data_IF_575810523755
#
_entry.id   IF_575810523755
#
_cell.length_a   1.000
_cell.length_b   1.000
_cell.length_c   1.000
_cell.angle_alpha   90.00
_cell.angle_beta   90.00
_cell.angle_gamma   90.00
#
_symmetry.space_group_name_H-M   'P 1'
#
loop_
_entity.id
_entity.type
_entity.pdbx_description
1 polymer ?
#
# COMPACT_ATOMS: atom_id res chain seq x y z
N UNK A 1 20.44 3.63 34.89
CA UNK A 1 19.91 4.21 33.05
C UNK A 1 20.12 3.82 32.03
N UNK A 2 21.05 3.63 32.04
CA UNK A 2 22.00 3.48 30.63
C UNK A 2 22.37 1.73 30.14
N UNK A 3 21.65 1.03 30.67
CA UNK A 3 21.30 -0.10 30.57
C UNK A 3 20.00 -0.43 30.22
N UNK A 4 19.24 0.20 30.79
CA UNK A 4 17.72 -0.32 30.59
C UNK A 4 17.84 0.63 28.29
N UNK A 5 18.27 1.70 28.55
CA UNK A 5 18.50 2.61 27.01
C UNK A 5 18.83 1.96 26.22
N UNK A 6 19.94 1.11 26.31
CA UNK A 6 19.98 0.22 25.91
C UNK A 6 19.40 -0.95 25.13
N UNK A 7 18.62 -1.54 26.82
CA UNK A 7 17.86 -2.49 26.00
C UNK A 7 16.36 -2.42 25.11
N UNK A 8 16.35 -0.91 25.60
CA UNK A 8 15.13 0.07 25.11
C UNK A 8 15.72 -0.26 23.30
N UNK A 9 16.77 0.43 23.13
CA UNK A 9 16.89 0.79 22.01
C UNK A 9 17.01 -0.41 21.18
N UNK A 10 17.78 -1.85 21.59
CA UNK A 10 17.69 -2.86 20.71
C UNK A 10 16.70 -3.53 20.76
N UNK A 11 15.68 -3.61 21.58
CA UNK A 11 14.41 -4.12 21.43
C UNK A 11 13.36 -2.80 19.60
N UNK A 12 13.72 -1.76 19.87
CA UNK A 12 13.00 -1.07 18.81
C UNK A 12 13.67 -0.98 17.69
N UNK A 13 14.57 -1.36 17.65
CA UNK A 13 15.67 -1.63 16.54
C UNK A 13 15.41 -3.24 15.99
N UNK A 14 14.89 -3.96 16.77
CA UNK A 14 15.04 -5.17 16.33
C UNK A 14 13.30 -5.22 15.80
N UNK A 15 11.86 -4.74 16.10
CA UNK A 15 11.26 -4.04 15.78
C UNK A 15 10.96 -4.04 14.29
N UNK A 16 12.05 -2.68 14.14
CA UNK A 16 12.23 -1.90 13.06
C UNK A 16 13.20 -3.14 11.77
N UNK A 17 14.27 -3.93 12.20
CA UNK A 17 14.65 -4.74 11.44
C UNK A 17 13.81 -5.92 10.91
N UNK A 18 12.17 -6.06 11.76
CA UNK A 18 11.55 -7.24 10.80
C UNK A 18 10.93 -6.39 9.88
N UNK A 19 10.70 -5.11 10.26
CA UNK A 19 9.76 -4.86 9.12
C UNK A 19 10.54 -4.44 7.75
N UNK A 20 11.20 -3.57 8.53
CA UNK A 20 12.34 -3.11 6.95
C UNK A 20 13.99 -3.80 6.48
N UNK A 21 13.49 -4.73 5.95
CA UNK A 21 14.76 -5.42 5.84
C UNK A 21 15.41 -5.30 4.71
N UNK A 22 14.88 -4.74 3.41
CA UNK A 22 15.26 -4.31 2.61
C UNK A 22 15.93 -2.79 2.58
N UNK A 23 15.32 -2.32 3.16
CA UNK A 23 15.37 -0.55 3.42
C UNK A 23 16.98 -0.75 4.42
N UNK A 24 17.01 -1.32 5.28
CA UNK A 24 18.00 -1.81 6.37
C UNK A 24 19.20 -2.38 5.62
N UNK A 25 19.56 -3.48 4.00
CA UNK A 25 20.41 -4.18 3.54
C UNK A 25 21.19 -2.72 2.37
N UNK A 26 19.90 -2.04 1.87
CA UNK A 26 20.07 -0.90 0.96
C UNK A 26 20.82 0.42 1.36
N UNK A 27 20.69 0.89 2.71
CA UNK A 27 21.03 1.67 3.41
C UNK A 27 22.76 1.22 4.16
N UNK A 28 23.15 0.04 4.62
CA UNK A 28 23.80 -0.49 5.50
C UNK A 28 23.87 -0.39 6.52
N UNK A 29 24.76 -1.11 7.47
CA UNK A 29 24.48 -0.83 8.88
C UNK A 29 24.72 0.43 9.10
N UNK A 30 25.92 1.34 8.99
CA UNK A 30 26.19 2.67 9.20
C UNK A 30 24.95 3.51 9.35
N UNK A 31 24.13 3.34 7.85
CA UNK A 31 23.14 4.88 7.89
C UNK A 31 22.16 4.25 8.67
N UNK A 32 21.62 2.91 8.51
CA UNK A 32 20.95 2.66 9.18
C UNK A 32 21.03 2.46 10.71
N UNK A 33 21.53 2.98 11.44
CA UNK A 33 22.11 2.80 12.87
C UNK A 33 21.92 4.18 13.44
N UNK A 34 22.19 5.06 12.15
CA UNK A 34 22.16 6.94 12.29
C UNK A 34 20.52 7.03 12.05
N UNK A 35 20.04 6.44 11.43
CA UNK A 35 18.51 7.07 11.12
C UNK A 35 17.97 6.19 11.93
N UNK A 36 18.26 5.12 12.85
CA UNK A 36 17.26 4.31 13.97
C UNK A 36 17.83 5.73 15.14
N UNK A 37 18.72 5.62 15.74
CA UNK A 37 19.04 6.73 16.77
C UNK A 37 18.36 8.00 16.62
N UNK A 38 18.17 8.74 15.00
CA UNK A 38 17.63 10.12 14.97
C UNK A 38 16.18 9.80 15.20
N UNK A 39 15.45 9.02 15.39
CA UNK A 39 14.34 8.34 15.36
C UNK A 39 13.85 8.27 16.61
N UNK A 40 15.13 7.68 17.43
CA UNK A 40 14.79 7.27 19.33
C UNK A 40 15.03 7.98 19.95
N UNK A 41 15.96 9.48 19.62
CA UNK A 41 16.26 10.57 20.25
C UNK A 41 14.95 11.96 19.88
N UNK A 42 14.38 11.45 19.06
CA UNK A 42 13.41 12.70 18.70
C UNK A 42 11.81 12.17 19.01
N UNK A 43 11.92 10.73 18.72
CA UNK A 43 10.63 9.95 18.86
C UNK A 43 10.07 9.72 20.56
N UNK A 44 9.31 10.25 21.13
CA UNK A 44 8.83 9.92 22.31
C UNK A 44 7.51 9.33 22.01
N UNK A 45 8.15 7.71 22.44
CA UNK A 45 7.00 6.55 22.15
C UNK A 45 5.80 7.06 22.70
N UNK A 46 4.48 7.24 22.19
CA UNK A 46 3.41 7.55 22.07
C UNK A 46 2.26 6.01 22.90
N UNK A 47 2.91 4.96 22.53
CA UNK A 47 2.15 3.95 23.02
C UNK A 47 2.61 2.88 23.39
N UNK A 48 2.39 2.05 24.23
CA UNK A 48 2.90 1.00 25.44
C UNK A 48 2.84 -0.21 24.37
N UNK A 49 2.48 -0.45 23.02
CA UNK A 49 2.74 -1.12 22.19
C UNK A 49 3.54 -1.08 21.05
N UNK A 50 4.58 -2.22 21.30
CA UNK A 50 5.99 -2.27 20.76
C UNK A 50 5.40 -2.56 18.96
N UNK A 51 4.21 -3.24 18.53
CA UNK A 51 3.90 -3.51 17.38
C UNK A 51 3.60 -2.53 16.48
N UNK A 52 3.34 -1.45 16.90
CA UNK A 52 3.18 0.10 16.30
C UNK A 52 4.67 1.12 16.11
N UNK A 53 5.34 0.14 16.76
CA UNK A 53 7.27 1.01 16.72
C UNK A 53 6.96 1.44 15.07
N UNK A 54 6.79 0.55 13.98
CA UNK A 54 6.97 0.54 12.64
C UNK A 54 6.18 1.80 12.09
N UNK A 55 4.85 1.91 12.71
CA UNK A 55 3.97 3.20 12.02
C UNK A 55 4.67 4.73 12.36
N UNK A 56 5.33 4.29 13.85
CA UNK A 56 5.63 5.88 14.46
C UNK A 56 7.02 5.96 13.74
N UNK A 57 7.59 5.03 12.76
CA UNK A 57 9.00 4.89 12.20
C UNK A 57 8.46 5.67 11.05
N UNK A 58 7.16 4.99 10.22
CA UNK A 58 7.37 5.94 9.10
C UNK A 58 6.39 7.25 9.26
N UNK A 59 5.64 7.55 10.08
CA UNK A 59 5.20 8.96 10.71
C UNK A 59 6.55 10.07 10.79
N UNK A 60 7.20 9.39 11.64
CA UNK A 60 8.37 10.08 11.84
C UNK A 60 9.76 10.31 10.35
N UNK A 61 9.34 9.59 9.87
CA UNK A 61 10.30 9.69 8.26
C UNK A 61 9.65 10.54 7.69
N UNK A 62 8.29 10.62 7.47
CA UNK A 62 7.15 11.91 7.08
C UNK A 62 7.17 13.14 7.36
N UNK A 63 7.19 13.43 8.95
CA UNK A 63 7.14 14.57 9.27
C UNK A 63 8.45 15.45 10.23
N UNK A 64 8.75 14.59 10.50
CA UNK A 64 9.98 14.88 11.55
C UNK A 64 11.17 14.65 11.35
N UNK A 65 12.03 13.94 10.40
CA UNK A 65 13.44 13.49 9.13
C UNK A 65 13.08 14.23 8.06
N UNK A 66 14.22 15.88 8.44
CA UNK A 66 15.14 15.72 7.16
C UNK A 66 16.36 15.32 6.45
N UNK A 67 15.82 14.09 5.36
CA UNK A 67 16.88 13.32 5.24
C UNK A 67 18.03 14.46 4.61
N UNK A 68 19.11 13.76 5.14
CA UNK A 68 20.47 14.26 5.19
C UNK A 68 20.97 14.05 3.75
N UNK A 69 21.85 14.88 2.46
CA UNK A 69 21.98 14.82 1.32
C UNK A 69 22.50 13.11 1.04
N UNK A 70 23.31 12.14 2.00
CA UNK A 70 23.81 11.18 2.45
C UNK A 70 22.56 9.85 1.88
N UNK A 71 21.59 10.13 2.31
CA UNK A 71 20.22 9.36 1.98
C UNK A 71 19.58 9.33 0.88
N UNK A 72 19.37 7.97 0.07
CA UNK A 72 18.42 8.26 -1.11
C UNK A 72 17.50 8.91 -1.13
N UNK A 73 16.87 9.54 -1.95
CA UNK A 73 15.83 10.17 -2.06
C UNK A 73 14.54 9.06 -2.01
N UNK A 74 14.24 7.88 -2.33
CA UNK A 74 13.61 7.03 -2.44
C UNK A 74 13.27 6.05 -0.86
N UNK A 75 14.25 6.94 0.19
CA UNK A 75 13.97 6.23 1.61
C UNK A 75 12.76 6.10 2.22
N UNK A 76 12.16 7.38 1.83
CA UNK A 76 10.48 7.35 2.78
C UNK A 76 9.66 6.72 1.92
N UNK A 77 9.53 6.53 0.51
CA UNK A 77 9.13 5.49 -0.15
C UNK A 77 9.07 4.16 0.07
N UNK A 78 10.43 3.27 -0.09
CA UNK A 78 10.76 2.34 0.39
C UNK A 78 10.31 1.67 2.05
N UNK A 79 10.41 2.56 2.67
CA UNK A 79 9.76 2.48 4.05
C UNK A 79 8.60 2.40 4.55
N UNK A 80 7.35 3.05 3.52
CA UNK A 80 5.91 3.07 3.74
C UNK A 80 5.86 1.87 2.58
N UNK A 81 6.32 0.89 1.08
CA UNK A 81 6.48 -0.08 0.73
C UNK A 81 6.89 -1.28 1.82
N UNK A 82 7.70 -1.65 2.62
CA UNK A 82 7.85 -2.37 3.50
C UNK A 82 7.11 -2.48 5.07
N UNK A 83 6.57 -0.90 5.30
CA UNK A 83 5.68 -1.04 6.39
C UNK A 83 3.97 -1.33 5.77
N UNK A 84 3.59 -1.01 4.36
CA UNK A 84 2.13 -1.60 3.99
C UNK A 84 1.86 -2.80 4.37
N UNK A 85 3.03 -4.10 4.04
CA UNK A 85 2.69 -5.21 4.30
C UNK A 85 2.34 -5.47 5.33
N UNK A 86 3.09 -5.10 6.59
CA UNK A 86 2.63 -4.89 7.85
C UNK A 86 1.43 -5.25 8.27
N UNK A 87 1.06 -3.49 7.91
CA UNK A 87 -0.46 -3.27 8.04
C UNK A 87 -1.26 -4.33 7.43
N UNK A 88 -1.50 -4.38 6.41
CA UNK A 88 -2.14 -5.27 5.78
C UNK A 88 -2.62 -6.88 6.30
N UNK A 89 -0.83 -7.24 6.36
CA UNK A 89 -0.93 -8.79 7.05
C UNK A 89 -1.76 -8.66 8.95
N UNK A 90 -1.87 -7.47 9.80
CA UNK A 90 -2.38 -7.31 10.93
C UNK A 90 -3.66 -6.98 10.96
N UNK A 91 -4.16 -6.45 9.55
CA UNK A 91 -5.32 -5.52 9.30
C UNK A 91 -6.93 -6.95 9.85
N UNK A 92 -7.68 -6.51 10.53
CA UNK A 92 -8.95 -6.98 10.97
C UNK A 92 -10.04 -6.62 10.21
N UNK A 93 -9.85 -5.44 9.23
CA UNK A 93 -11.08 -4.90 8.31
C UNK A 93 -11.71 -6.15 7.55
N UNK A 94 -13.01 -6.08 7.97
CA UNK A 94 -13.87 -7.15 7.21
C UNK A 94 -15.00 -6.43 6.33
N UNK A 95 -15.59 -7.23 4.96
CA UNK A 95 -16.40 -5.80 4.12
C UNK A 95 -17.49 -6.31 5.15
N UNK A 96 -18.22 -4.72 4.60
CA UNK A 96 -19.75 -4.82 5.04
C UNK A 96 -20.66 -4.75 4.64
N UNK A 97 -21.56 -5.15 4.84
CA UNK A 97 -22.57 -6.05 4.23
C UNK A 97 -22.77 -7.17 3.55
N UNK A 98 -23.62 -7.52 2.73
CA UNK A 98 -23.98 -8.57 1.81
C UNK A 98 -23.23 -8.64 0.43
N UNK A 99 -22.62 -9.22 0.27
CA UNK A 99 -21.71 -9.53 -1.05
C UNK A 99 -22.06 -10.64 -1.90
N UNK A 100 -22.55 -10.53 -3.36
CA UNK A 100 -22.74 -11.48 -4.31
C UNK A 100 -20.95 -11.42 -5.06
N UNK A 101 -20.67 -12.79 -5.16
CA UNK A 101 -19.39 -12.86 -5.87
C UNK A 101 -19.36 -13.02 -7.05
N UNK A 102 -20.97 -13.62 -7.50
CA UNK A 102 -20.96 -13.87 -8.85
C UNK A 102 -21.82 -12.92 -9.47
N UNK A 103 -22.53 -11.65 -9.10
CA UNK A 103 -22.91 -10.59 -10.15
C UNK A 103 -21.93 -9.92 -11.04
N UNK A 104 -22.59 -9.07 -12.38
CA UNK A 104 -22.26 -8.80 -12.98
C UNK A 104 -21.64 -7.42 -12.55
N UNK A 105 -20.21 -7.56 -12.60
CA UNK A 105 -19.11 -6.18 -11.74
C UNK A 105 -19.78 -4.65 -12.69
N UNK A 106 -20.02 -5.29 -14.31
CA UNK A 106 -20.53 -3.88 -14.55
C UNK A 106 -21.49 -2.86 -14.53
N UNK A 107 -22.79 -3.33 -14.00
CA UNK A 107 -23.80 -3.41 -13.65
C UNK A 107 -23.99 -3.15 -12.09
N UNK A 108 -23.34 -3.75 -11.63
CA UNK A 108 -23.60 -3.99 -10.21
C UNK A 108 -22.64 -2.73 -9.32
N UNK A 109 -22.64 -2.81 -8.33
CA UNK A 109 -21.76 -1.80 -7.15
C UNK A 109 -20.64 -2.74 -7.02
N UNK A 110 -19.46 -2.39 -7.53
CA UNK A 110 -18.13 -3.16 -6.85
C UNK A 110 -17.91 -3.18 -5.75
N UNK A 111 -17.84 -4.16 -5.08
CA UNK A 111 -16.96 -3.90 -3.56
C UNK A 111 -15.19 -4.79 -3.39
N UNK A 112 -14.44 -3.56 -3.11
CA UNK A 112 -13.67 -4.03 -2.70
C UNK A 112 -12.73 -4.97 -1.53
N UNK A 113 -12.17 -5.25 -1.68
CA UNK A 113 -11.24 -6.06 -0.61
C UNK A 113 -11.21 -5.07 0.37
N UNK A 114 -11.72 -5.12 1.73
CA UNK A 114 -11.28 -4.12 2.85
C UNK A 114 -10.09 -4.27 3.11
N UNK A 115 -8.98 -4.86 2.88
CA UNK A 115 -7.67 -4.98 2.85
C UNK A 115 -7.07 -5.38 1.91
N UNK A 116 -6.93 -3.41 1.46
CA UNK A 116 -6.78 -3.35 0.12
C UNK A 116 -5.77 -2.24 0.19
N UNK A 117 -5.07 -1.39 -0.42
CA UNK A 117 -4.38 -0.07 -0.39
C UNK A 117 -4.03 -0.43 -2.21
N UNK A 118 -4.12 1.12 -2.67
CA UNK A 118 -4.26 1.62 -3.97
C UNK A 118 -3.12 2.56 -3.71
N UNK A 119 -1.82 2.28 -4.38
CA UNK A 119 -0.71 3.10 -4.13
C UNK A 119 -0.05 3.41 -4.98
N UNK A 120 0.59 5.17 -4.67
CA UNK A 120 0.89 5.68 -5.76
C UNK A 120 2.67 6.17 -5.60
N UNK A 121 3.33 5.54 -6.01
CA UNK A 121 4.77 6.19 -5.53
C UNK A 121 5.73 6.97 -7.09
N UNK A 122 6.50 7.91 -7.01
CA UNK A 122 7.51 7.96 -7.75
C UNK A 122 8.79 7.38 -8.08
N UNK A 123 8.78 6.47 -7.21
CA UNK A 123 10.44 5.53 -7.78
C UNK A 123 9.51 3.93 -7.54
N UNK A 124 9.98 3.19 -8.45
CA UNK A 124 10.06 1.58 -8.30
C UNK A 124 10.47 1.23 -7.32
N UNK A 125 9.34 1.28 -5.95
CA UNK A 125 10.19 1.14 -4.99
C UNK A 125 10.24 -0.71 -4.90
N UNK A 126 9.15 -1.41 -5.64
CA UNK A 126 9.60 -2.85 -5.41
C UNK A 126 10.36 -3.56 -6.60
N UNK A 127 11.14 -2.47 -6.87
CA UNK A 127 12.23 -3.11 -7.90
C UNK A 127 13.82 -2.47 -7.00
N UNK A 128 13.76 -1.91 -5.71
CA UNK A 128 14.60 -1.26 -4.95
C UNK A 128 15.29 -2.60 -4.60
N UNK A 129 16.47 -3.10 -4.54
CA UNK A 129 17.31 -3.56 -3.84
C UNK A 129 18.90 -3.38 -4.12
N UNK A 130 19.90 -4.22 -2.97
CA UNK A 130 21.15 -3.80 -2.77
C UNK A 130 21.41 -3.94 -4.32
N UNK A 131 22.69 -3.18 -4.69
CA UNK A 131 23.68 -2.87 -6.00
C UNK A 131 22.13 -2.46 -7.08
N UNK A 132 21.35 -2.56 -6.94
CA UNK A 132 20.55 -2.03 -8.07
C UNK A 132 20.31 -0.28 -8.14
N UNK A 133 21.04 0.26 -9.09
CA UNK A 133 20.13 1.28 -9.45
C UNK A 133 19.01 1.61 -9.66
N UNK A 134 17.90 2.64 -9.56
CA UNK A 134 16.82 2.91 -9.79
C UNK A 134 16.96 4.15 -9.97
N UNK A 135 16.00 4.82 -11.11
CA UNK A 135 15.72 5.89 -11.41
C UNK A 135 14.32 6.55 -11.02
N UNK A 136 13.77 7.54 -11.16
CA UNK A 136 12.55 7.53 -10.85
C UNK A 136 11.66 7.10 -11.79
N UNK A 137 10.80 6.94 -11.46
CA UNK A 137 9.75 6.44 -12.35
C UNK A 137 8.31 6.43 -11.62
N UNK A 138 6.99 6.88 -11.99
CA UNK A 138 6.14 6.93 -11.90
C UNK A 138 5.34 5.23 -11.70
N UNK A 139 5.16 5.06 -10.60
CA UNK A 139 4.68 3.24 -10.25
C UNK A 139 3.45 3.04 -9.50
N UNK A 140 2.85 3.02 -9.83
CA UNK A 140 0.78 1.85 -9.18
C UNK A 140 1.09 0.74 -8.82
N UNK A 141 1.17 0.40 -7.45
CA UNK A 141 1.03 -0.95 -7.02
C UNK A 141 -0.44 -1.03 -6.66
N UNK A 142 -0.62 -2.31 -6.79
CA UNK A 142 -2.02 -2.71 -5.75
C UNK A 142 -1.78 -3.73 -4.64
N UNK A 143 -1.76 -3.25 -3.45
CA UNK A 143 -1.69 -4.09 -2.31
C UNK A 143 -2.92 -4.81 -1.53
N UNK A 144 -3.20 -6.05 -1.32
CA UNK A 144 -4.14 -6.60 -0.80
C UNK A 144 -3.85 -7.84 -0.32
N UNK A 145 -4.92 -7.97 0.60
CA UNK A 145 -4.60 -9.70 1.79
C UNK A 145 -5.64 -10.36 1.22
N UNK A 146 -5.31 -11.94 0.29
CA UNK A 146 -6.09 -12.88 -0.25
C UNK A 146 -7.07 -13.06 0.37
N UNK A 147 -7.67 -14.19 -0.02
CA UNK A 147 -8.47 -15.61 0.90
C UNK A 147 -7.14 -16.07 1.79
N UNK A 148 -6.37 -16.48 1.51
CA UNK A 148 -5.16 -17.23 2.39
C UNK A 148 -4.58 -16.85 3.14
N UNK A 149 -5.17 -15.69 3.25
CA UNK A 149 -4.48 -14.36 4.28
C UNK A 149 -2.76 -13.98 4.03
N UNK A 150 -2.48 -13.95 2.73
CA UNK A 150 -1.61 -13.70 2.28
C UNK A 150 -1.49 -12.63 1.58
N UNK A 151 -0.84 -11.53 1.75
CA UNK A 151 -0.41 -10.34 1.14
C UNK A 151 0.40 -10.21 -0.23
N UNK A 152 -0.64 -10.16 -1.25
CA UNK A 152 -0.23 -9.49 -2.25
C UNK A 152 0.16 -8.44 -3.00
N UNK A 153 0.89 -8.28 -3.81
CA UNK A 153 1.78 -7.36 -4.51
C UNK A 153 1.64 -7.52 -5.81
N UNK A 154 0.94 -6.12 -6.66
CA UNK A 154 1.01 -5.99 -8.12
C UNK A 154 1.23 -4.43 -9.17
N UNK A 155 1.97 -4.69 -9.69
CA UNK A 155 2.29 -3.31 -10.42
C UNK A 155 1.06 -3.13 -11.71
N UNK A 156 0.21 -2.37 -11.18
CA UNK A 156 -0.81 -1.99 -12.00
C UNK A 156 -0.73 -0.79 -12.84
N UNK A 157 -1.01 -0.43 -13.75
CA UNK A 157 -1.33 0.79 -14.34
C UNK A 157 -1.93 1.97 -13.77
N UNK A 158 -1.89 3.29 -14.63
CA UNK A 158 -2.71 4.58 -13.92
C UNK A 158 -4.65 3.90 -14.12
N UNK A 159 -5.03 3.68 -15.31
CA UNK A 159 -6.05 3.29 -15.54
C UNK A 159 -6.73 2.46 -14.74
N UNK A 160 -6.06 1.35 -14.24
CA UNK A 160 -6.49 0.59 -13.17
C UNK A 160 -6.30 1.08 -11.65
N UNK A 161 -5.40 1.98 -11.41
CA UNK A 161 -5.25 2.79 -9.92
C UNK A 161 -6.93 3.73 -10.08
N UNK A 162 -7.00 4.56 -11.29
CA UNK A 162 -7.84 5.23 -11.06
C UNK A 162 -9.44 4.63 -10.92
N UNK A 163 -9.54 3.57 -11.55
CA UNK A 163 -10.22 2.45 -11.69
C UNK A 163 -10.92 2.19 -9.91
N UNK A 164 -9.86 1.72 -9.52
CA UNK A 164 -10.05 1.17 -7.80
C UNK A 164 -10.08 2.62 -7.20
N UNK A 165 -10.10 3.77 -7.41
CA UNK A 165 -10.05 5.18 -6.30
C UNK A 165 -11.59 5.61 -6.74
N UNK A 166 -12.07 5.25 -7.74
CA UNK A 166 -13.71 5.54 -8.07
C UNK A 166 -14.70 4.32 -7.53
N UNK A 167 -14.41 3.40 -7.33
CA UNK A 167 -14.83 2.19 -6.35
C UNK A 167 -14.82 2.08 -5.10
N UNK A 168 -13.85 2.89 -4.75
CA UNK A 168 -13.36 2.84 -3.05
C UNK A 168 -14.66 3.28 -2.25
N UNK A 169 -15.19 4.26 -2.94
CA UNK A 169 -16.54 4.69 -2.11
C UNK A 169 -17.89 3.77 -1.95
N UNK A 170 -17.83 2.08 -2.42
CA UNK A 170 -18.53 1.51 -2.94
C UNK A 170 -19.99 2.42 -3.26
N UNK A 171 -20.20 3.59 -4.40
CA UNK A 171 -21.21 4.45 -4.73
C UNK A 171 -21.84 4.15 -6.11
N UNK A 172 -20.21 3.85 -6.92
CA UNK A 172 -20.48 3.54 -8.54
C UNK A 172 -20.54 2.10 -8.75
N UNK A 173 -21.36 1.97 -9.54
CA UNK A 173 -21.35 0.96 -10.52
C UNK A 173 -20.25 0.88 -11.63
N UNK A 174 -19.58 -0.46 -11.82
CA UNK A 174 -18.62 -0.29 -12.87
C UNK A 174 -18.53 0.26 -14.43
N UNK A 175 -19.99 0.30 -14.27
CA UNK A 175 -20.22 0.87 -15.63
C UNK A 175 -19.91 2.57 -15.84
N UNK A 176 -20.35 3.14 -14.12
CA UNK A 176 -20.31 4.69 -13.99
C UNK A 176 -19.43 4.57 -13.77
N UNK A 177 -18.19 3.99 -13.33
CA UNK A 177 -17.37 4.42 -13.17
C UNK A 177 -15.99 4.44 -14.23
N UNK A 178 -16.57 3.34 -15.07
CA UNK A 178 -15.50 3.25 -16.28
C UNK A 178 -16.07 4.29 -17.45
N UNK A 179 -17.36 4.96 -17.56
CA UNK A 179 -17.79 5.94 -18.51
C UNK A 179 -16.90 7.38 -17.70
N UNK A 180 -17.04 7.38 -16.28
CA UNK A 180 -16.30 8.37 -15.75
C UNK A 180 -14.75 8.01 -16.53
N UNK A 181 -14.01 7.45 -16.39
CA UNK A 181 -12.79 7.52 -16.61
C UNK A 181 -12.57 7.64 -18.55
N UNK A 182 -13.57 7.03 -19.33
CA UNK A 182 -14.11 7.62 -20.54
C UNK A 182 -14.21 8.82 -20.93
N UNK A 183 -15.02 9.59 -20.12
CA UNK A 183 -14.75 10.92 -20.13
C UNK A 183 -13.60 12.20 -20.09
N UNK A 184 -12.80 11.53 -18.84
CA UNK A 184 -11.82 12.06 -18.40
C UNK A 184 -10.15 12.06 -18.87
N UNK A 185 -10.23 10.61 -19.50
CA UNK A 185 -9.14 9.89 -20.57
C UNK A 185 -9.81 11.43 -22.18
N UNK A 186 -10.60 11.53 -22.19
CA UNK A 186 -10.98 11.92 -24.13
C UNK A 186 -10.63 10.91 -24.95
N UNK A 187 -11.08 9.53 -24.22
CA UNK A 187 -11.09 8.37 -24.91
C UNK A 187 -11.96 8.05 -26.29
N UNK A 188 -11.48 8.12 -28.06
CA UNK A 188 -12.29 8.36 -28.81
C UNK A 188 -13.26 6.99 -29.12
N UNK A 189 -13.01 5.82 -27.87
CA UNK A 189 -14.11 4.84 -28.04
C UNK A 189 -14.59 4.61 -26.89
N UNK A 190 -15.67 4.92 -26.48
CA UNK A 190 -15.87 4.58 -25.18
C UNK A 190 -16.52 3.21 -24.86
N UNK A 191 -16.77 2.31 -25.85
CA UNK A 191 -17.01 1.24 -25.44
C UNK A 191 -16.15 0.26 -25.50
N UNK A 192 -14.92 0.44 -26.28
CA UNK A 192 -13.65 0.14 -26.16
C UNK A 192 -13.54 -0.27 -24.53
N UNK A 193 -13.35 1.25 -23.99
CA UNK A 193 -12.84 1.60 -22.34
C UNK A 193 -14.07 0.34 -21.37
N UNK A 194 -15.33 0.30 -21.86
CA UNK A 194 -16.42 -0.55 -21.16
C UNK A 194 -16.10 -2.18 -21.16
N UNK A 195 -15.68 -2.58 -22.57
CA UNK A 195 -15.13 -4.03 -22.88
C UNK A 195 -13.68 -4.01 -22.03
N UNK A 196 -12.97 -3.33 -22.17
CA UNK A 196 -11.31 -4.25 -21.29
C UNK A 196 -11.77 -3.68 -19.87
N UNK A 197 -12.64 -2.62 -19.64
CA UNK A 197 -12.48 -2.74 -18.05
C UNK A 197 -13.62 -3.66 -17.36
N UNK A 198 -14.23 -4.37 -18.09
CA UNK A 198 -15.19 -5.27 -17.69
C UNK A 198 -14.00 -6.43 -17.62
N UNK A 199 -13.31 -7.05 -18.36
CA UNK A 199 -12.18 -8.02 -18.40
C UNK A 199 -11.13 -7.66 -17.15
N UNK A 200 -11.22 -6.94 -16.32
CA UNK A 200 -9.78 -5.94 -15.56
C UNK A 200 -10.73 -6.22 -14.35
N UNK A 201 -12.14 -5.82 -14.33
CA UNK A 201 -12.58 -6.51 -13.09
C UNK A 201 -13.28 -7.64 -12.76
N UNK A 202 -13.46 -8.06 -13.53
CA UNK A 202 -13.25 -9.40 -13.70
C UNK A 202 -11.90 -10.71 -13.26
N UNK A 203 -10.80 -10.22 -13.54
CA UNK A 203 -9.48 -10.44 -13.51
C UNK A 203 -9.05 -9.33 -11.88
N UNK A 204 -9.33 -8.91 -11.49
CA UNK A 204 -9.20 -8.69 -10.12
C UNK A 204 -10.31 -9.01 -9.29
N UNK A 205 -11.67 -9.40 -9.38
CA UNK A 205 -12.94 -10.41 -8.10
C UNK A 205 -11.72 -12.05 -8.58
N UNK A 206 -11.18 -12.49 -9.40
CA UNK A 206 -10.47 -13.64 -9.34
C UNK A 206 -9.29 -13.73 -8.42
N UNK A 207 -8.67 -12.56 -8.50
CA UNK A 207 -7.55 -12.38 -7.91
C UNK A 207 -7.92 -11.95 -6.48
N UNK A 208 -9.21 -11.75 -5.90
CA UNK A 208 -9.32 -11.23 -4.72
C UNK A 208 -9.19 -9.65 -4.29
N UNK A 209 -8.74 -8.57 -4.83
CA UNK A 209 -8.76 -7.72 -5.05
C UNK A 209 -10.53 -6.96 -4.99
N UNK A 210 -11.03 -7.58 -5.92
CA UNK A 210 -13.42 -7.05 -5.50
C UNK A 210 -13.35 -8.35 -4.81
N UNK A 211 -14.27 -8.41 -4.24
CA UNK A 211 -14.84 -9.68 -3.54
C UNK A 211 -16.73 -10.13 -4.08
N UNK A 212 -17.04 -8.77 -5.22
CA UNK A 212 -18.28 -9.35 -5.77
C UNK A 212 -19.00 -7.91 -5.83
N UNK A 213 -20.11 -7.54 -5.95
CA UNK A 213 -21.13 -7.40 -6.08
C UNK A 213 -21.72 -6.31 -4.64
N UNK A 214 -21.96 -5.54 -3.76
CA UNK A 214 -23.05 -5.21 -3.27
C UNK A 214 -24.38 -5.54 -3.28
N UNK A 215 -24.84 -6.20 -2.31
CA UNK A 215 -26.15 -6.65 -2.19
C UNK A 215 -27.09 -5.72 -1.90
N UNK A 216 -28.58 -4.97 -2.75
CA UNK A 216 -28.50 -3.91 -1.69
C UNK A 216 -29.50 -4.55 -0.79
N UNK A 217 -29.60 -3.77 0.37
CA UNK A 217 -30.50 -3.92 1.75
C UNK A 217 -31.56 -3.26 1.15
N UNK A 218 -32.89 -3.94 0.72
CA UNK A 218 -33.80 -3.72 0.80
C UNK A 218 -34.89 -2.87 1.98
#
# INVERSE_FOLDING_TARGET
MKIYNELLYNNIEGFLLACFPVLRQVLGARKWSKLVRAFFSTHRSHTPYFRQIPDEFVQFLQSAWAPPEAYPPWTLALAHYEWIELVLSVSSRSAEGPVDPAANLIDGVPLLNPVLANLRYDWPVHRIAARRKVRPAETWLLVFRDKDDRVQFSEINAFTARLLALLEPGTLSGRAALRTIATESGHPDPALILRAGGELLDDLRTRGAILGAAIAVQ
#
